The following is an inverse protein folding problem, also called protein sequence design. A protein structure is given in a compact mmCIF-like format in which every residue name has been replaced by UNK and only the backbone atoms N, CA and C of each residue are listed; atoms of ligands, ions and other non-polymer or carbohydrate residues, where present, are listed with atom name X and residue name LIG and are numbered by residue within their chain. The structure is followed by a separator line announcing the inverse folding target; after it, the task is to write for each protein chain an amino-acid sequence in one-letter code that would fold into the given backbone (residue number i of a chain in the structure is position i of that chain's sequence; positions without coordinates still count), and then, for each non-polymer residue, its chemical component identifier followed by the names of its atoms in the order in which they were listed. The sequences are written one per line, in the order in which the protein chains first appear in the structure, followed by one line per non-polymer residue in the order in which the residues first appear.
data_IF_239366688021
#
_entry.id   IF_239366688021
#
_cell.length_a   1.000
_cell.length_b   1.000
_cell.length_c   1.000
_cell.angle_alpha   90.00
_cell.angle_beta   90.00
_cell.angle_gamma   90.00
#
_symmetry.space_group_name_H-M   'P 1'
#
loop_
_entity.id
_entity.type
_entity.pdbx_description
1 polymer ?
#
# COMPACT_ATOMS: atom_id res chain seq x y z
N UNK A 1 18.67 -2.35 -14.21
CA UNK A 1 18.45 -1.12 -12.81
C UNK A 1 17.62 -1.78 -11.64
N UNK A 2 16.57 -2.74 -12.31
CA UNK A 2 15.69 -3.26 -11.08
C UNK A 2 16.14 -4.08 -10.36
N UNK A 3 17.76 -5.01 -10.61
CA UNK A 3 17.79 -5.94 -10.23
C UNK A 3 18.59 -5.43 -8.29
N UNK A 4 19.17 -4.48 -8.67
CA UNK A 4 19.98 -3.97 -7.39
C UNK A 4 18.75 -3.23 -6.12
N UNK A 5 17.76 -3.00 -7.08
CA UNK A 5 16.72 -2.08 -6.33
C UNK A 5 15.88 -3.39 -5.09
N UNK A 6 15.66 -4.57 -6.01
CA UNK A 6 15.15 -5.80 -5.61
C UNK A 6 16.11 -6.67 -4.54
N UNK A 7 17.56 -6.49 -4.79
CA UNK A 7 18.55 -7.02 -3.71
C UNK A 7 18.30 -6.25 -2.73
N UNK A 8 18.38 -4.90 -2.30
CA UNK A 8 18.19 -3.88 -1.01
C UNK A 8 16.73 -4.36 -0.77
N UNK A 9 15.96 -4.55 -1.50
CA UNK A 9 14.47 -5.11 -0.85
C UNK A 9 14.43 -5.91 -0.01
N UNK A 10 14.92 -7.08 -0.84
CA UNK A 10 15.31 -8.66 -0.14
C UNK A 10 16.13 -8.22 1.04
N UNK A 11 17.26 -7.93 1.10
CA UNK A 11 17.86 -7.82 2.63
C UNK A 11 16.90 -7.45 3.60
N UNK A 12 16.23 -6.01 3.34
CA UNK A 12 15.16 -5.54 4.43
C UNK A 12 14.02 -6.31 4.93
N UNK A 13 14.07 -7.27 3.73
CA UNK A 13 12.98 -8.12 4.04
C UNK A 13 13.11 -9.35 4.99
N UNK A 14 14.59 -10.04 4.68
CA UNK A 14 15.40 -10.66 6.00
C UNK A 14 15.14 -10.36 7.09
N UNK A 15 15.68 -8.62 7.33
CA UNK A 15 16.07 -7.89 8.61
C UNK A 15 14.61 -7.96 9.01
N UNK A 16 13.94 -7.25 8.79
CA UNK A 16 12.08 -7.66 8.91
C UNK A 16 11.99 -8.91 9.44
N UNK A 17 12.56 -10.49 9.45
CA UNK A 17 11.80 -11.41 10.14
C UNK A 17 12.65 -11.79 11.10
N UNK A 18 13.90 -10.84 11.93
CA UNK A 18 14.31 -10.53 13.51
C UNK A 18 14.10 -9.56 14.17
N UNK A 19 14.18 -8.31 13.73
CA UNK A 19 13.81 -6.57 13.98
C UNK A 19 12.33 -6.22 13.80
N UNK A 20 12.04 -4.95 14.65
CA UNK A 20 11.15 -4.17 13.63
C UNK A 20 11.61 -2.94 12.95
N UNK A 21 10.96 -2.45 12.33
CA UNK A 21 11.15 -1.78 11.05
C UNK A 21 12.12 -0.73 11.66
N UNK A 22 11.36 0.16 12.32
CA UNK A 22 12.48 1.45 13.36
C UNK A 22 13.96 0.91 13.56
N UNK A 23 13.70 -0.47 13.61
CA UNK A 23 15.66 -0.49 14.29
C UNK A 23 16.18 -1.06 13.46
N UNK A 24 16.01 -1.20 12.14
CA UNK A 24 16.59 -1.39 11.08
C UNK A 24 17.22 -0.05 10.21
N UNK A 25 18.70 0.02 10.29
CA UNK A 25 19.55 1.21 9.55
C UNK A 25 19.40 0.32 8.44
N UNK A 26 19.80 1.57 7.40
CA UNK A 26 20.33 1.62 5.89
C UNK A 26 21.76 0.94 5.99
N UNK A 27 22.43 1.41 7.18
CA UNK A 27 24.10 0.39 7.18
C UNK A 27 24.16 -1.36 7.38
N UNK A 28 22.70 -1.40 8.20
CA UNK A 28 22.44 -3.21 8.13
C UNK A 28 22.08 -3.87 6.82
N UNK A 29 21.26 -2.81 6.19
CA UNK A 29 20.30 -3.26 4.98
C UNK A 29 21.49 -3.03 3.91
N UNK A 30 22.15 -2.25 3.93
CA UNK A 30 23.64 -2.60 2.92
C UNK A 30 24.53 -3.86 3.45
N UNK A 31 24.75 -3.95 4.58
CA UNK A 31 25.32 -5.31 4.85
C UNK A 31 24.74 -6.73 4.46
N UNK A 32 23.69 -6.53 4.81
CA UNK A 32 22.80 -7.86 4.32
C UNK A 32 22.66 -7.99 2.84
N UNK A 33 22.85 -7.27 1.64
CA UNK A 33 22.61 -6.86 0.35
C UNK A 33 23.98 -7.48 0.07
N UNK A 34 25.23 -7.07 0.72
CA UNK A 34 26.57 -6.85 0.18
C UNK A 34 27.10 -5.77 -0.54
N UNK A 35 26.73 -4.72 -0.44
CA UNK A 35 26.24 -3.53 -0.96
C UNK A 35 26.93 -2.36 -0.47
N UNK A 36 27.34 -1.29 -0.97
CA UNK A 36 27.42 -0.13 0.13
C UNK A 36 26.64 0.87 0.02
N UNK A 37 26.52 1.28 1.32
CA UNK A 37 26.16 3.04 1.34
C UNK A 37 25.93 3.68 0.29
N UNK A 38 26.74 4.24 -0.50
CA UNK A 38 26.64 4.73 -1.38
C UNK A 38 25.93 4.21 -2.31
N UNK A 39 25.73 3.05 -3.17
CA UNK A 39 25.01 2.21 -3.97
C UNK A 39 23.37 2.26 -2.75
N UNK A 40 23.18 2.29 -2.22
CA UNK A 40 21.77 2.70 -1.31
C UNK A 40 21.56 3.83 -1.57
N UNK A 41 22.19 4.83 -1.42
CA UNK A 41 21.73 6.41 -1.86
C UNK A 41 21.76 6.62 -3.28
N UNK A 42 22.06 5.93 -4.10
CA UNK A 42 21.97 6.00 -5.68
C UNK A 42 20.59 5.29 -6.27
N UNK A 43 19.71 4.52 -5.15
CA UNK A 43 18.72 3.68 -5.19
C UNK A 43 17.96 4.90 -4.66
N UNK A 44 17.95 4.64 -3.28
CA UNK A 44 16.37 5.19 -2.40
C UNK A 44 16.99 6.51 -1.58
N UNK A 45 16.46 7.70 -1.20
CA UNK A 45 17.30 8.39 -0.53
C UNK A 45 16.96 7.81 0.84
N UNK A 46 15.99 7.27 1.40
CA UNK A 46 16.14 6.17 2.64
C UNK A 46 15.66 5.29 3.20
N UNK A 47 15.70 4.56 4.20
CA UNK A 47 14.32 3.58 4.60
C UNK A 47 12.93 3.57 4.31
N UNK A 48 12.49 4.83 4.52
CA UNK A 48 11.14 4.68 4.03
C UNK A 48 11.20 4.71 2.95
N UNK A 49 11.68 5.80 1.68
CA UNK A 49 11.66 5.71 0.44
C UNK A 49 11.85 4.08 -0.04
N UNK A 50 12.55 3.08 0.52
CA UNK A 50 12.74 2.08 0.17
C UNK A 50 11.65 0.78 0.46
N UNK A 51 10.87 1.60 1.54
CA UNK A 51 9.29 0.30 1.99
C UNK A 51 8.54 1.26 0.82
N UNK A 52 8.59 2.38 0.83
CA UNK A 52 7.15 3.25 -0.25
C UNK A 52 7.51 2.28 -1.64
N UNK A 53 8.77 2.46 -2.14
CA UNK A 53 9.05 1.59 -3.41
C UNK A 53 9.09 0.07 -3.52
N UNK A 54 8.92 -0.14 -2.88
CA UNK A 54 8.80 -1.95 -2.44
C UNK A 54 7.42 -2.02 -2.16
N UNK A 55 6.60 -1.43 -1.63
CA UNK A 55 5.11 -1.12 -1.67
C UNK A 55 4.29 -1.00 -3.13
N UNK A 56 5.22 0.04 -3.75
CA UNK A 56 4.71 0.32 -5.23
C UNK A 56 5.05 -0.92 -5.90
N UNK A 57 6.10 -1.38 -5.75
CA UNK A 57 6.57 -2.39 -6.96
C UNK A 57 5.50 -3.76 -6.79
N UNK A 58 5.19 -3.99 -5.45
CA UNK A 58 4.15 -4.85 -4.86
C UNK A 58 2.89 -4.43 -6.01
N UNK A 59 2.28 -3.05 -5.55
CA UNK A 59 1.09 -2.51 -6.06
C UNK A 59 1.01 -2.77 -7.46
N UNK A 60 2.28 -2.11 -8.10
CA UNK A 60 2.25 -1.90 -9.80
C UNK A 60 1.62 -3.26 -10.75
N UNK A 61 2.49 -4.43 -9.80
CA UNK A 61 2.38 -5.75 -10.60
C UNK A 61 0.96 -6.34 -10.16
N UNK A 62 0.38 -5.85 -9.45
CA UNK A 62 -1.18 -6.15 -8.96
C UNK A 62 -1.91 -4.45 -9.69
N UNK A 63 -1.93 -3.53 -9.85
CA UNK A 63 -2.67 -2.60 -10.05
C UNK A 63 -2.88 -2.30 -11.43
N UNK A 64 -1.78 -2.67 -12.05
CA UNK A 64 -1.62 -2.79 -13.67
C UNK A 64 -2.56 -3.83 -14.69
N UNK A 65 -3.12 -4.72 -13.89
CA UNK A 65 -3.66 -5.53 -14.15
C UNK A 65 -4.93 -5.49 -13.59
N UNK A 66 -5.61 -4.11 -12.94
CA UNK A 66 -6.55 -3.64 -12.58
C UNK A 66 -7.40 -2.51 -13.08
N UNK A 67 -6.57 -1.90 -13.75
CA UNK A 67 -6.97 -0.82 -14.47
C UNK A 67 -7.96 -0.87 -15.45
N UNK A 68 -7.73 -2.02 -16.16
CA UNK A 68 -8.68 -2.46 -18.14
C UNK A 68 -9.66 -3.11 -17.92
N UNK A 69 -10.13 -3.92 -17.10
CA UNK A 69 -10.93 -5.01 -17.01
C UNK A 69 -11.61 -5.54 -15.79
N UNK A 70 -10.93 -4.82 -14.39
CA UNK A 70 -11.49 -5.94 -13.30
C UNK A 70 -12.20 -4.85 -12.94
N UNK A 71 -13.34 -5.74 -11.69
CA UNK A 71 -14.56 -4.59 -11.02
C UNK A 71 -13.40 -4.82 -9.45
N UNK A 72 -14.17 -3.43 -8.43
CA UNK A 72 -13.46 -2.96 -7.15
C UNK A 72 -13.30 -4.51 -6.32
N UNK A 73 -13.78 -5.18 -6.32
CA UNK A 73 -14.34 -6.32 -5.76
C UNK A 73 -12.96 -6.73 -5.86
N UNK A 74 -12.66 -7.09 -6.89
CA UNK A 74 -11.74 -7.63 -7.68
C UNK A 74 -10.36 -7.66 -7.20
N UNK A 75 -10.31 -5.94 -8.00
CA UNK A 75 -8.91 -4.91 -7.66
C UNK A 75 -8.41 -5.36 -6.11
N UNK A 76 -9.98 -4.92 -5.30
CA UNK A 76 -10.09 -5.06 -3.46
C UNK A 76 -9.22 -7.07 -2.86
N UNK A 77 -9.62 -7.56 -3.05
CA UNK A 77 -9.32 -9.53 -3.40
C UNK A 77 -8.09 -9.23 -3.68
N UNK A 78 -7.36 -8.93 -4.80
CA UNK A 78 -6.07 -8.96 -5.46
C UNK A 78 -5.05 -8.38 -3.89
N UNK A 79 -5.33 -6.81 -3.83
CA UNK A 79 -4.84 -6.15 -2.62
C UNK A 79 -4.25 -6.94 -1.78
N UNK A 80 -5.60 -7.30 -1.02
CA UNK A 80 -5.63 -8.04 0.54
C UNK A 80 -4.77 -9.17 0.92
N UNK A 81 -5.23 -10.10 -0.56
CA UNK A 81 -4.46 -11.47 -0.67
C UNK A 81 -3.06 -10.87 -1.09
N UNK A 82 -2.60 -9.87 -1.38
CA UNK A 82 -1.32 -9.77 -1.72
C UNK A 82 -0.22 -9.12 -0.20
N UNK A 83 -1.19 -8.52 0.60
CA UNK A 83 -1.03 -7.81 2.16
C UNK A 83 -1.03 -9.16 2.89
N UNK A 84 -1.68 -10.05 2.66
CA UNK A 84 -1.86 -11.17 3.42
C UNK A 84 -0.47 -11.68 3.27
N UNK A 85 -0.30 -12.05 1.32
CA UNK A 85 1.48 -12.59 1.33
C UNK A 85 2.74 -12.41 1.82
N UNK A 86 2.70 -11.01 2.36
CA UNK A 86 3.31 -10.14 2.60
C UNK A 86 3.37 -9.85 4.29
N UNK A 87 2.25 -10.39 5.30
CA UNK A 87 2.01 -10.59 6.15
C UNK A 87 3.23 -9.41 7.18
N UNK A 88 4.30 -10.39 7.64
CA UNK A 88 5.30 -10.01 8.43
C UNK A 88 5.98 -8.23 7.80
N UNK A 89 6.03 -8.31 6.64
CA UNK A 89 6.11 -6.70 6.02
C UNK A 89 5.51 -5.70 6.63
N UNK A 90 4.01 -5.94 6.21
CA UNK A 90 3.02 -5.06 6.56
C UNK A 90 2.80 -4.39 7.95
N UNK A 91 3.07 -5.54 8.88
CA UNK A 91 2.36 -5.63 9.82
C UNK A 91 3.70 -4.71 10.92
N UNK A 92 4.81 -4.44 10.41
CA UNK A 92 5.74 -3.45 10.73
C UNK A 92 5.88 -2.19 9.95
N UNK A 93 5.60 -2.09 8.54
CA UNK A 93 4.87 -0.98 8.07
C UNK A 93 4.32 -0.43 8.30
N UNK A 94 3.19 -0.80 8.67
CA UNK A 94 1.82 -0.24 8.96
C UNK A 94 2.49 0.63 10.84
N UNK A 95 3.04 0.10 11.42
CA UNK A 95 3.65 0.61 12.70
C UNK A 95 4.00 2.02 13.01
N UNK A 96 4.45 2.58 11.77
CA UNK A 96 5.37 3.55 11.43
C UNK A 96 4.65 4.91 11.44
N UNK A 97 4.36 5.81 11.97
CA UNK A 97 3.51 6.96 11.89
C UNK A 97 3.66 8.07 11.55
N UNK A 98 5.13 7.87 10.67
CA UNK A 98 6.05 9.20 10.34
C UNK A 98 5.29 9.93 8.90
N UNK A 99 5.74 10.81 8.72
CA UNK A 99 5.22 11.80 7.58
C UNK A 99 5.29 11.03 5.97
N UNK A 100 6.25 10.29 5.95
CA UNK A 100 6.47 9.39 4.80
C UNK A 100 6.25 8.25 5.30
N UNK A 101 5.36 7.74 6.16
CA UNK A 101 4.89 6.20 6.06
C UNK A 101 3.99 5.54 4.70
N UNK A 102 4.11 4.46 4.94
CA UNK A 102 3.47 3.65 4.58
C UNK A 102 1.65 3.56 4.34
N UNK A 103 1.13 4.07 5.04
CA UNK A 103 -0.31 4.44 4.94
C UNK A 103 -0.48 6.12 4.64
N UNK A 104 0.45 7.02 4.68
CA UNK A 104 0.34 8.16 3.76
C UNK A 104 0.90 8.06 2.24
N UNK A 105 1.36 6.84 1.73
CA UNK A 105 1.42 6.71 0.35
C UNK A 105 0.36 6.01 -0.11
N UNK A 106 -0.24 4.69 0.95
CA UNK A 106 -1.33 4.07 0.68
C UNK A 106 -2.75 4.67 0.16
N UNK A 107 -2.74 6.28 0.93
CA UNK A 107 -3.56 7.17 1.17
C UNK A 107 -3.66 7.73 -0.65
N UNK A 108 -2.37 8.06 -1.06
CA UNK A 108 -2.12 9.15 -2.04
C UNK A 108 -2.45 8.29 -3.35
N UNK A 109 -2.04 6.84 -3.33
CA UNK A 109 -2.35 5.38 -4.49
C UNK A 109 -3.67 5.36 -4.36
N UNK A 110 -4.57 5.31 -3.39
CA UNK A 110 -5.83 5.19 -3.21
C UNK A 110 -6.66 6.04 -3.79
N UNK A 111 -6.75 7.26 -3.36
CA UNK A 111 -7.36 8.52 -3.39
C UNK A 111 -6.96 8.76 -5.11
N UNK A 112 -5.85 8.25 -5.45
CA UNK A 112 -5.51 8.83 -6.96
C UNK A 112 -6.63 7.84 -8.14
N UNK A 113 -6.63 6.56 -7.23
CA UNK A 113 -6.54 5.28 -8.21
C UNK A 113 -8.27 5.77 -8.24
N UNK A 114 -9.03 6.45 -7.03
CA UNK A 114 -10.65 6.08 -7.40
C UNK A 114 -10.76 8.08 -8.05
N UNK A 115 -9.94 8.67 -7.75
CA UNK A 115 -10.21 10.07 -8.39
C UNK A 115 -10.45 10.24 -10.24
N UNK A 116 -8.62 9.42 -10.49
CA UNK A 116 -8.89 9.39 -11.98
C UNK A 116 -10.60 8.13 -12.76
N UNK A 117 -10.40 7.90 -11.96
CA UNK A 117 -12.19 6.76 -12.35
C UNK A 117 -13.13 7.59 -12.28
N UNK A 118 -13.60 8.29 -10.78
CA UNK A 118 -14.79 9.52 -11.16
C UNK A 118 -14.43 10.52 -11.80
N UNK A 119 -13.03 10.85 -12.42
CA UNK A 119 -13.18 11.73 -13.42
C UNK A 119 -13.77 11.28 -14.87
N UNK A 120 -13.18 10.34 -15.04
CA UNK A 120 -13.82 9.64 -16.43
C UNK A 120 -15.57 9.83 -16.37
N UNK A 121 -15.71 9.86 -15.60
CA UNK A 121 -17.66 10.04 -15.37
C UNK A 121 -17.92 11.01 -14.90
N UNK A 122 -17.70 12.23 -14.69
CA UNK A 122 -17.92 13.46 -14.26
C UNK A 122 -16.59 14.38 -13.44
N UNK A 123 -17.22 15.67 -13.27
CA UNK A 123 -16.16 16.63 -12.25
C UNK A 123 -16.43 16.48 -10.99
N UNK A 124 -15.38 16.54 -9.95
CA UNK A 124 -15.45 15.88 -8.93
C UNK A 124 -15.42 17.62 -8.03
N UNK A 125 -16.57 17.97 -7.85
CA UNK A 125 -16.62 18.92 -7.15
C UNK A 125 -16.39 18.24 -5.39
N UNK A 126 -16.66 19.82 -4.49
CA UNK A 126 -16.18 20.18 -2.71
C UNK A 126 -16.49 18.95 -2.03
N UNK A 127 -17.90 18.17 -2.48
CA UNK A 127 -18.63 17.52 -1.52
C UNK A 127 -18.61 16.33 -1.67
N UNK A 128 -18.06 15.36 -3.18
CA UNK A 128 -17.41 14.66 -4.10
C UNK A 128 -16.27 14.46 -3.23
N UNK A 129 -15.02 15.43 -3.39
CA UNK A 129 -14.10 15.24 -3.02
C UNK A 129 -14.07 14.82 -1.45
N UNK A 130 -15.03 15.42 -0.28
CA UNK A 130 -14.78 15.13 0.91
C UNK A 130 -14.97 13.94 1.29
N UNK A 131 -16.36 13.16 0.44
CA UNK A 131 -16.14 11.99 0.70
C UNK A 131 -15.66 10.72 0.31
N UNK A 132 -15.01 11.28 -0.73
CA UNK A 132 -13.88 10.59 -1.45
C UNK A 132 -12.77 10.59 0.01
N UNK A 133 -11.96 11.72 0.38
CA UNK A 133 -11.14 11.59 0.93
C UNK A 133 -11.68 10.90 2.52
N UNK A 134 -12.69 11.46 2.91
CA UNK A 134 -13.20 10.11 4.11
C UNK A 134 -13.59 8.86 3.93
N UNK A 135 -13.95 8.75 2.81
CA UNK A 135 -13.83 6.98 2.66
C UNK A 135 -12.46 6.36 2.35
N UNK A 136 -11.45 7.01 1.68
CA UNK A 136 -10.12 6.88 2.13
C UNK A 136 -9.69 6.60 3.01
N UNK A 137 -9.53 7.76 3.83
CA UNK A 137 -8.90 7.45 5.52
C UNK A 137 -9.82 6.46 5.79
N UNK A 138 -11.32 6.40 6.11
CA UNK A 138 -11.71 5.04 6.21
C UNK A 138 -11.08 4.12 6.02
N UNK A 139 -11.12 3.78 4.98
CA UNK A 139 -11.03 2.13 4.15
C UNK A 139 -9.17 1.77 4.35
N UNK A 140 -8.00 3.20 4.55
CA UNK A 140 -7.01 2.68 4.93
C UNK A 140 -6.97 2.46 6.69
N UNK A 141 -7.49 2.92 7.52
CA UNK A 141 -7.76 3.05 9.11
C UNK A 141 -8.30 1.74 9.26
N UNK A 142 -8.76 1.10 8.44
CA UNK A 142 -9.44 -0.23 8.64
C UNK A 142 -8.28 -1.42 7.58
N UNK A 143 -7.85 -1.15 7.16
CA UNK A 143 -6.85 -2.13 6.73
C UNK A 143 -5.84 -2.08 7.53
N UNK A 144 -5.33 -1.49 8.04
CA UNK A 144 -3.99 -0.88 9.28
C UNK A 144 -4.63 -1.86 10.58
N UNK A 145 -6.19 -1.97 10.65
CA UNK A 145 -6.94 -2.25 11.92
C UNK A 145 -6.37 -3.86 11.66
N UNK A 146 -6.77 -4.01 10.61
CA UNK A 146 -6.82 -5.54 9.81
C UNK A 146 -5.38 -6.07 10.14
N UNK A 147 -4.14 -5.82 9.43
CA UNK A 147 -3.15 -6.29 9.70
C UNK A 147 -2.35 -6.26 10.89
N UNK A 148 -2.87 -5.17 11.91
CA UNK A 148 -2.61 -5.28 13.58
C UNK A 148 -2.80 -6.13 14.27
N UNK A 149 -4.47 -6.67 14.02
CA UNK A 149 -5.01 -7.39 14.45
C UNK A 149 -5.06 -9.15 14.14
N UNK A 150 -3.75 -9.23 13.38
CA UNK A 150 -3.40 -10.23 13.17
C UNK A 150 -4.72 -11.01 11.82
N UNK A 151 -4.85 -10.31 10.97
CA UNK A 151 -5.90 -10.66 9.49
C UNK A 151 -7.09 -11.28 10.12
N UNK A 152 -7.67 -10.65 11.11
CA UNK A 152 -8.69 -11.09 12.20
C UNK A 152 -10.20 -11.38 11.30
N UNK A 153 -10.11 -11.00 10.00
CA UNK A 153 -11.33 -10.98 9.04
C UNK A 153 -10.92 -12.09 7.96
N UNK A 154 -11.82 -12.76 7.59
CA UNK A 154 -11.14 -13.46 5.84
C UNK A 154 -11.58 -12.06 4.66
N UNK A 155 -10.30 -12.23 4.29
CA UNK A 155 -10.39 -11.23 2.49
C UNK A 155 -11.65 -10.93 2.20
N UNK A 156 -12.45 -12.00 2.11
CA UNK A 156 -13.56 -11.57 1.47
C UNK A 156 -14.83 -10.79 2.12
N UNK A 157 -15.30 -11.25 3.37
CA UNK A 157 -15.77 -10.02 4.49
C UNK A 157 -15.13 -8.96 4.83
N UNK A 158 -13.79 -8.57 4.45
CA UNK A 158 -13.37 -7.44 4.42
C UNK A 158 -13.70 -6.59 3.50
N UNK A 159 -13.60 -7.17 2.21
CA UNK A 159 -13.53 -6.40 0.86
C UNK A 159 -14.98 -6.27 0.51
N UNK A 160 -16.00 -6.77 1.08
CA UNK A 160 -17.50 -6.45 1.06
C UNK A 160 -17.76 -5.59 2.52
N UNK A 161 -17.37 -5.31 3.33
CA UNK A 161 -17.73 -4.25 4.33
C UNK A 161 -16.63 -3.47 3.70
N UNK A 162 -15.92 -3.00 3.13
CA UNK A 162 -15.32 -1.83 2.69
C UNK A 162 -16.43 -1.16 1.57
N UNK A 163 -16.88 -2.24 0.67
CA UNK A 163 -17.66 -1.86 -0.52
C UNK A 163 -18.85 -1.24 0.24
N UNK A 164 -19.06 -2.18 1.00
CA UNK A 164 -20.57 -1.62 1.69
C UNK A 164 -20.96 -0.09 2.16
N UNK A 165 -19.55 0.14 2.98
CA UNK A 165 -19.18 1.23 3.50
C UNK A 165 -19.05 2.83 2.65
N UNK A 166 -18.58 2.15 1.62
CA UNK A 166 -18.66 3.62 0.72
C UNK A 166 -20.03 3.97 0.48
N UNK A 167 -19.94 5.75 0.38
CA UNK A 167 -21.11 6.33 -0.11
C UNK A 167 -21.34 5.78 -1.29
N UNK A 168 -22.84 6.34 -1.66
CA UNK A 168 -23.51 6.13 -2.46
C UNK A 168 -23.15 7.41 -3.39
N UNK A 169 -22.76 8.18 -3.31
CA UNK A 169 -22.53 9.35 -4.36
C UNK A 169 -21.22 9.03 -4.78
N UNK A 170 -20.72 7.84 -4.00
CA UNK A 170 -19.26 7.75 -4.75
C UNK A 170 -19.71 6.07 -5.66
N UNK A 171 -20.16 5.20 -5.09
CA UNK A 171 -20.76 3.86 -5.80
C UNK A 171 -21.11 4.06 -7.18
N UNK A 172 -22.35 5.02 -7.62
CA UNK A 172 -22.22 5.46 -9.03
C UNK A 172 -21.18 5.64 -10.30
N UNK A 173 -20.84 5.90 -9.54
CA UNK A 173 -19.13 6.47 -10.26
C UNK A 173 -18.22 5.33 -10.60
N UNK A 174 -18.16 3.93 -9.26
CA UNK A 174 -17.14 3.07 -9.45
C UNK A 174 -17.71 1.70 -9.85
N UNK A 175 -17.07 0.62 -10.83
CA UNK A 175 -17.59 -0.34 -11.11
C UNK A 175 -17.62 -1.43 -10.25
N UNK A 176 -18.40 -1.79 -9.23
CA UNK A 176 -18.53 -2.77 -8.14
C UNK A 176 -18.09 -3.87 -8.77
#
# INVERSE_FOLDING_TARGET
MNDTKLTIANALLILLKTQPLNKITVTQITKEANLTRQTFYRNFEDKEDLVNWYFEKLCLDSFKEMADQTTLKEALIKKFTFIQSQNTFFKEAFKEDDYNSLTNYDYRCIYDFYKKKIETKTTIDSQLDFLLQMYCHGSIEMTKSWVEKNMYLDIETLVNMLIESMPERLKQYINL
#
